data_IF_808383893500
#
_entry.id   IF_808383893500
#
_cell.length_a   1.000
_cell.length_b   1.000
_cell.length_c   1.000
_cell.angle_alpha   90.00
_cell.angle_beta   90.00
_cell.angle_gamma   90.00
#
_symmetry.space_group_name_H-M   'P 1'
#
loop_
_entity.id
_entity.type
_entity.pdbx_description
1 polymer ?
#
# COMPACT_ATOMS: atom_id res chain seq x y z
N UNK A 1 -11.69 7.48 -6.29
CA UNK A 1 -10.34 6.71 -7.16
C UNK A 1 -9.53 6.26 -6.33
N UNK A 2 -9.45 4.82 -6.70
CA UNK A 2 -8.69 4.03 -6.32
C UNK A 2 -7.30 4.09 -6.13
N UNK A 3 -6.54 4.70 -5.08
CA UNK A 3 -5.34 5.34 -4.91
C UNK A 3 -4.36 3.93 -4.93
N UNK A 4 -4.25 3.56 -6.34
CA UNK A 4 -3.12 2.43 -6.15
C UNK A 4 -1.93 2.48 -5.87
N UNK A 5 -1.12 1.51 -5.84
CA UNK A 5 0.09 1.75 -5.09
C UNK A 5 1.11 2.01 -6.58
N UNK A 6 2.00 2.65 -6.34
CA UNK A 6 2.81 3.09 -8.06
C UNK A 6 3.83 2.30 -8.09
N UNK A 7 4.43 2.07 -6.86
CA UNK A 7 5.66 1.59 -6.30
C UNK A 7 5.10 -0.14 -6.55
N UNK A 8 4.41 -0.06 -6.61
CA UNK A 8 4.08 -2.18 -7.03
C UNK A 8 3.20 -1.77 -8.19
N UNK A 9 3.51 -3.22 -8.94
CA UNK A 9 2.35 -3.74 -9.96
C UNK A 9 0.90 -3.74 -9.46
N UNK A 10 0.19 -3.68 -10.84
CA UNK A 10 -1.02 -4.25 -10.62
C UNK A 10 -1.46 -5.83 -10.45
N UNK A 11 -2.18 -5.89 -8.90
CA UNK A 11 -2.58 -7.65 -9.08
C UNK A 11 -2.58 -8.12 -9.58
N UNK A 12 -2.78 -7.90 -10.98
CA UNK A 12 -2.83 -9.41 -12.27
C UNK A 12 -1.29 -9.52 -12.47
N UNK A 13 -0.93 -8.34 -13.22
CA UNK A 13 0.39 -7.87 -13.12
C UNK A 13 1.73 -8.45 -11.98
N UNK A 14 1.25 -8.28 -11.31
CA UNK A 14 2.00 -9.31 -10.03
C UNK A 14 1.97 -10.59 -10.04
N UNK A 15 0.05 -11.10 -9.97
CA UNK A 15 0.50 -12.35 -9.56
C UNK A 15 0.59 -13.45 -10.98
N UNK A 16 0.87 -12.90 -12.15
CA UNK A 16 1.72 -13.62 -13.14
C UNK A 16 3.21 -13.64 -13.68
N UNK A 17 3.76 -12.57 -13.08
CA UNK A 17 5.07 -11.90 -12.75
C UNK A 17 5.79 -12.71 -12.23
N UNK A 18 5.98 -12.52 -10.57
CA UNK A 18 6.16 -13.03 -9.17
C UNK A 18 5.13 -13.72 -8.44
N UNK A 19 3.91 -13.72 -9.12
CA UNK A 19 3.05 -14.41 -7.73
C UNK A 19 2.84 -13.66 -6.54
N UNK A 20 1.65 -13.79 -6.03
CA UNK A 20 1.16 -13.14 -4.70
C UNK A 20 1.56 -12.78 -3.82
N UNK A 21 2.37 -13.94 -3.40
CA UNK A 21 3.39 -13.48 -2.25
C UNK A 21 3.99 -12.42 -1.56
N UNK A 22 4.96 -12.38 -3.13
CA UNK A 22 5.91 -11.49 -3.21
C UNK A 22 5.41 -10.31 -3.89
N UNK A 23 4.09 -10.20 -4.47
CA UNK A 23 3.40 -8.86 -4.67
C UNK A 23 3.14 -8.52 -3.22
N UNK A 24 2.23 -9.22 -2.41
CA UNK A 24 2.07 -8.96 -1.21
C UNK A 24 3.04 -8.22 -0.30
N UNK A 25 4.28 -9.48 -0.19
CA UNK A 25 5.38 -8.85 0.53
C UNK A 25 5.64 -7.09 -0.10
N UNK A 26 5.86 -7.12 -1.18
CA UNK A 26 6.22 -5.26 -1.79
C UNK A 26 5.17 -4.33 -1.24
N UNK A 27 3.82 -4.77 -1.53
CA UNK A 27 2.75 -4.25 -0.89
C UNK A 27 2.70 -3.54 0.59
N UNK A 28 2.94 -4.88 1.57
CA UNK A 28 3.26 -4.77 3.03
C UNK A 28 4.41 -3.83 3.05
N UNK A 29 5.48 -3.61 2.43
CA UNK A 29 6.99 -3.01 2.87
C UNK A 29 6.20 -1.93 1.80
N UNK A 30 5.91 -1.72 1.36
CA UNK A 30 5.08 0.10 0.51
C UNK A 30 4.82 0.57 1.95
N UNK A 31 3.71 -0.32 2.12
CA UNK A 31 2.85 0.43 3.36
C UNK A 31 3.67 1.29 5.13
N UNK A 32 4.67 0.30 5.28
CA UNK A 32 5.08 0.45 6.52
C UNK A 32 6.54 1.07 6.23
N UNK A 33 7.00 1.68 4.69
CA UNK A 33 7.88 3.37 4.20
C UNK A 33 6.65 3.93 4.70
N UNK A 34 5.65 4.15 4.20
CA UNK A 34 4.74 5.18 4.56
C UNK A 34 5.13 5.86 6.35
N UNK A 35 4.22 4.71 7.15
CA UNK A 35 4.74 4.20 8.41
C UNK A 35 5.71 5.10 9.05
N UNK A 36 7.29 4.45 8.47
CA UNK A 36 8.10 5.56 8.72
C UNK A 36 8.17 6.60 8.46
N UNK A 37 7.95 6.78 7.35
CA UNK A 37 8.53 8.86 6.95
C UNK A 37 7.54 9.39 7.67
N UNK A 38 5.56 8.92 8.25
CA UNK A 38 5.22 9.38 9.08
C UNK A 38 5.47 9.78 10.70
N UNK A 39 6.64 8.72 10.90
CA UNK A 39 7.05 8.61 12.22
C UNK A 39 8.18 9.70 11.84
N UNK A 40 9.13 9.80 11.16
CA UNK A 40 10.43 11.10 11.41
C UNK A 40 9.37 12.23 11.16
N UNK A 41 8.44 12.36 9.86
CA UNK A 41 8.00 13.27 9.97
C UNK A 41 7.18 13.88 11.49
N UNK A 42 6.90 13.32 11.80
CA UNK A 42 5.78 13.29 13.38
C UNK A 42 7.41 13.62 14.50
N UNK A 43 8.72 12.91 14.56
CA UNK A 43 9.55 13.83 15.28
C UNK A 43 10.43 14.99 14.67
N UNK A 44 10.69 15.20 13.50
CA UNK A 44 10.93 16.60 12.77
C UNK A 44 10.06 17.82 13.43
N UNK A 45 8.37 17.24 13.37
CA UNK A 45 7.33 18.12 13.58
C UNK A 45 7.88 19.19 15.00
N UNK A 46 7.94 17.55 16.11
CA UNK A 46 7.81 18.08 17.83
C UNK A 46 9.58 18.63 17.95
N UNK A 47 10.65 18.12 17.04
CA UNK A 47 11.75 18.62 17.10
C UNK A 47 11.93 20.37 16.71
N UNK A 48 11.06 20.63 15.52
CA UNK A 48 10.50 21.54 15.34
C UNK A 48 10.08 23.03 16.39
N UNK A 49 9.40 22.82 17.01
CA UNK A 49 8.84 22.87 18.35
C UNK A 49 9.79 23.89 19.23
N UNK A 50 10.55 23.00 19.59
CA UNK A 50 11.86 23.17 20.47
C UNK A 50 12.78 24.41 19.91
N UNK A 51 12.98 24.36 18.53
CA UNK A 51 13.55 25.57 17.68
C UNK A 51 12.94 26.76 17.54
N UNK A 52 11.66 26.87 18.54
CA UNK A 52 10.93 28.19 18.47
C UNK A 52 11.56 28.72 19.46
N UNK A 53 11.86 28.35 20.21
CA UNK A 53 12.32 29.00 21.92
C UNK A 53 13.55 29.70 21.46
N UNK A 54 13.72 30.88 21.46
CA UNK A 54 15.10 31.63 21.32
C UNK A 54 14.76 31.94 20.05
N UNK A 55 14.14 31.83 18.76
CA UNK A 55 14.29 32.64 17.59
C UNK A 55 14.49 33.42 16.96
N UNK A 56 15.06 34.05 16.80
CA UNK A 56 14.46 35.43 15.33
C UNK A 56 13.61 35.55 14.94
N UNK A 57 12.76 36.72 14.61
CA UNK A 57 11.45 36.92 13.55
C UNK A 57 11.17 36.14 12.04
N UNK A 58 12.83 36.09 11.45
CA UNK A 58 12.74 34.94 10.49
C UNK A 58 12.99 33.45 10.32
N UNK A 59 14.41 33.41 11.65
CA UNK A 59 13.76 32.11 11.84
C UNK A 59 12.48 31.39 11.93
N UNK A 60 12.03 31.68 12.92
CA UNK A 60 9.78 31.68 12.87
C UNK A 60 9.47 31.55 12.18
N UNK A 61 10.01 32.35 10.50
CA UNK A 61 8.56 32.52 9.63
C UNK A 61 9.57 30.95 9.40
N UNK A 62 10.82 30.84 9.03
CA UNK A 62 10.93 29.20 8.32
C UNK A 62 10.32 27.87 8.93
N UNK A 63 10.75 28.18 10.37
CA UNK A 63 10.09 27.13 11.86
C UNK A 63 8.81 26.94 11.14
N UNK A 64 7.99 27.87 11.02
CA UNK A 64 6.70 27.47 10.84
C UNK A 64 6.39 27.19 9.27
N UNK A 65 7.06 27.55 8.79
CA UNK A 65 6.90 26.87 7.57
C UNK A 65 7.55 25.28 7.51
N UNK A 66 8.53 24.76 8.05
CA UNK A 66 9.12 23.33 8.34
C UNK A 66 7.75 22.63 9.03
N UNK A 67 7.56 22.87 10.31
CA UNK A 67 5.86 22.88 11.23
C UNK A 67 4.94 22.15 10.27
N UNK A 68 4.60 23.42 8.93
CA UNK A 68 3.23 23.10 8.00
C UNK A 68 3.81 21.54 7.39
N UNK A 69 4.65 21.96 7.12
CA UNK A 69 5.34 20.61 5.82
C UNK A 69 5.39 19.39 6.38
N UNK A 70 6.19 19.53 7.69
CA UNK A 70 6.16 17.92 8.44
C UNK A 70 4.60 17.23 8.62
N UNK A 71 3.84 18.57 9.42
CA UNK A 71 2.12 18.26 9.68
C UNK A 71 1.71 17.65 8.87
N UNK A 72 1.91 18.24 7.33
CA UNK A 72 1.28 17.85 6.02
C UNK A 72 1.76 16.67 5.26
N UNK A 73 3.10 16.12 5.27
CA UNK A 73 3.70 14.68 5.10
C UNK A 73 3.22 13.69 6.04
N UNK A 74 2.95 14.12 7.42
CA UNK A 74 2.60 12.99 8.28
C UNK A 74 1.77 12.44 8.18
N UNK A 75 0.38 13.47 7.79
CA UNK A 75 -0.91 13.50 7.99
C UNK A 75 -1.08 12.48 6.48
N UNK A 76 -0.26 12.87 5.68
CA UNK A 76 -0.44 12.11 4.35
C UNK A 76 0.14 10.69 4.06
N UNK A 77 1.49 10.89 4.53
CA UNK A 77 1.89 9.66 5.06
C UNK A 77 1.31 8.34 6.11
N UNK A 78 0.60 8.78 6.77
CA UNK A 78 -0.01 8.17 7.64
C UNK A 78 -1.30 7.70 7.20
N UNK A 79 -2.10 8.39 6.27
CA UNK A 79 -3.67 8.20 5.48
C UNK A 79 -2.90 6.89 4.30
N UNK A 80 -2.10 7.00 3.85
CA UNK A 80 -1.45 6.36 2.68
C UNK A 80 -0.82 5.08 3.45
N UNK A 81 -0.38 4.92 4.65
CA UNK A 81 0.29 3.64 5.20
C UNK A 81 -1.44 3.09 5.88
N UNK A 82 -2.59 3.34 6.06
CA UNK A 82 -3.44 2.92 6.64
C UNK A 82 -4.07 2.09 5.39
N UNK A 83 -4.59 2.81 4.48
CA UNK A 83 -4.99 2.66 2.76
C UNK A 83 -4.41 1.40 2.51
N UNK A 84 -3.01 1.30 2.32
CA UNK A 84 -2.15 0.47 1.54
C UNK A 84 -2.31 -1.03 2.37
N UNK A 85 -2.38 -0.38 3.85
CA UNK A 85 -2.10 -2.03 4.90
C UNK A 85 -3.44 -2.62 4.95
N UNK A 86 -4.89 -1.78 4.53
CA UNK A 86 -6.07 -2.32 4.79
C UNK A 86 -5.91 -2.78 3.40
N UNK A 87 -6.08 -2.62 2.04
CA UNK A 87 -5.95 -3.09 0.89
C UNK A 87 -5.07 -4.33 1.00
N UNK A 88 -3.84 -4.50 1.27
CA UNK A 88 -2.75 -5.70 1.46
C UNK A 88 -3.98 -6.79 1.91
N UNK A 89 -4.66 -6.60 3.71
CA UNK A 89 -4.89 -7.53 4.31
C UNK A 89 -6.47 -7.87 3.33
N UNK A 90 -6.83 -7.35 3.22
CA UNK A 90 -8.31 -7.23 2.12
C UNK A 90 -8.02 -8.37 1.19
N UNK A 91 -7.25 -8.24 0.40
CA UNK A 91 -6.76 -8.98 -0.48
C UNK A 91 -5.82 -10.46 -0.41
N UNK A 92 -5.17 -10.50 1.06
CA UNK A 92 -4.56 -11.46 1.92
C UNK A 92 -6.08 -12.33 2.28
N UNK A 93 -6.97 -11.84 2.66
CA UNK A 93 -8.06 -12.59 3.45
C UNK A 93 -8.40 -13.21 1.88
N UNK A 94 -8.68 -12.39 0.61
CA UNK A 94 -9.25 -13.21 -0.27
C UNK A 94 -8.19 -14.51 -1.11
N UNK A 95 -7.15 -14.67 -0.41
CA UNK A 95 -5.95 -15.65 -1.29
C UNK A 95 -6.02 -16.95 -0.74
N UNK A 96 -7.13 -17.30 0.37
CA UNK A 96 -6.96 -18.51 0.79
C UNK A 96 -7.96 -19.21 -0.02
N UNK A 97 -7.22 -20.10 -0.84
CA UNK A 97 -8.15 -21.25 -1.09
C UNK A 97 -9.07 -21.86 -0.54
N UNK A 98 -10.45 -21.96 -0.59
CA UNK A 98 -11.74 -22.28 0.27
C UNK A 98 -11.54 -23.94 0.00
N UNK A 99 -11.39 -24.80 -1.07
CA UNK A 99 -11.27 -26.09 -1.34
C UNK A 99 -10.06 -26.84 -0.34
N UNK A 100 -9.02 -26.06 -0.54
CA UNK A 100 -7.82 -26.79 0.01
C UNK A 100 -6.94 -26.21 0.96
N UNK A 101 -7.43 -24.73 1.51
CA UNK A 101 -6.76 -24.02 2.38
C UNK A 101 -5.32 -23.52 2.06
N UNK A 102 -5.05 -23.67 0.89
CA UNK A 102 -4.11 -23.18 0.42
C UNK A 102 -3.73 -21.32 0.32
N UNK A 103 -2.82 -21.06 1.17
CA UNK A 103 -2.18 -19.13 1.13
C UNK A 103 -1.96 -19.12 0.08
N UNK A 104 -1.95 -18.05 -1.09
CA UNK A 104 -1.53 -17.57 -1.75
C UNK A 104 -0.68 -18.41 -2.73
N UNK A 105 -1.48 -19.15 -2.68
CA UNK A 105 -0.77 -20.01 -4.40
C UNK A 105 -1.90 -19.90 -5.19
N UNK A 106 -1.73 -18.90 -6.26
CA UNK A 106 -2.60 -18.03 -6.82
C UNK A 106 -1.85 -18.44 -8.08
N UNK A 107 -2.43 -18.65 -9.22
CA UNK A 107 -2.21 -18.60 -11.23
C UNK A 107 -3.36 -17.47 -11.42
N UNK A 108 -3.38 -16.69 -12.30
CA UNK A 108 -4.05 -16.00 -13.35
C UNK A 108 -4.50 -17.19 -14.34
N UNK A 109 -6.17 -17.35 -14.26
CA UNK A 109 -7.05 -17.43 -15.61
C UNK A 109 -6.49 -16.84 -16.79
N UNK A 110 -6.22 -17.64 -17.49
CA UNK A 110 -5.93 -17.54 -19.42
C UNK A 110 -6.80 -17.36 -19.57
N UNK A 111 -8.14 -16.15 -19.62
CA UNK A 111 -9.51 -16.09 -20.26
C UNK A 111 -9.29 -15.01 -21.56
N UNK A 112 -10.12 -14.65 -22.57
CA UNK A 112 -10.16 -14.24 -24.39
C UNK A 112 -10.87 -12.50 -23.51
N UNK A 113 -10.25 -12.69 -22.62
CA UNK A 113 -10.73 -11.31 -22.00
C UNK A 113 -9.49 -9.60 -21.82
N UNK A 114 -8.68 -9.88 -23.05
CA UNK A 114 -7.46 -8.51 -23.21
C UNK A 114 -8.42 -7.87 -23.78
N UNK A 115 -8.88 -6.79 -22.76
CA UNK A 115 -8.88 -4.97 -22.87
C UNK A 115 -10.80 -4.37 -22.13
N UNK A 116 -10.97 -5.04 -21.08
CA UNK A 116 -12.09 -4.21 -20.72
C UNK A 116 -12.08 -3.30 -19.29
N UNK A 117 -11.67 -1.92 -18.99
CA UNK A 117 -11.03 -1.26 -18.25
C UNK A 117 -11.97 -1.29 -16.43
N UNK A 118 -12.98 -2.31 -16.72
CA UNK A 118 -13.61 -2.19 -15.02
C UNK A 118 -12.56 -3.46 -14.13
N UNK A 119 -11.39 -2.79 -13.94
CA UNK A 119 -10.72 -3.82 -13.51
C UNK A 119 -11.01 -3.90 -12.02
N UNK A 120 -11.65 -4.35 -11.31
CA UNK A 120 -12.27 -4.72 -9.68
C UNK A 120 -11.71 -6.16 -9.51
N UNK A 121 -12.14 -7.04 -10.96
CA UNK A 121 -12.34 -8.75 -10.82
C UNK A 121 -11.07 -9.27 -11.11
N UNK A 122 -10.12 -9.50 -10.70
CA UNK A 122 -8.97 -10.42 -11.07
C UNK A 122 -9.39 -12.01 -11.02
N UNK A 123 -9.37 -12.80 -11.89
CA UNK A 123 -10.15 -14.22 -12.16
C UNK A 123 -8.21 -14.96 -11.72
N UNK A 124 -8.43 -16.27 -10.76
CA UNK A 124 -7.53 -16.64 -9.82
C UNK A 124 -8.05 -18.11 -10.27
N UNK A 125 -7.05 -19.00 -10.23
CA UNK A 125 -7.01 -20.47 -9.62
C UNK A 125 -6.02 -20.64 -8.69
N UNK A 126 -6.21 -22.16 -8.24
CA UNK A 126 -5.16 -22.86 -7.02
C UNK A 126 -4.46 -23.44 -7.89
N UNK A 127 -3.26 -22.94 -7.25
CA UNK A 127 -2.28 -23.69 -7.93
C UNK A 127 -1.90 -25.68 -7.57
N UNK A 128 -2.85 -25.76 -6.02
CA UNK A 128 -3.15 -27.11 -5.88
C UNK A 128 -3.95 -28.08 -6.17
N UNK A 129 -5.13 -27.52 -5.54
CA UNK A 129 -6.34 -28.19 -5.82
C UNK A 129 -7.27 -27.69 -7.40
N UNK A 130 -6.39 -26.11 -7.75
CA UNK A 130 -7.44 -26.07 -9.38
C UNK A 130 -8.52 -25.36 -9.08
N UNK A 131 -8.94 -24.85 -7.86
CA UNK A 131 -10.29 -24.07 -7.70
C UNK A 131 -10.22 -23.08 -7.84
N UNK A 132 -11.17 -22.20 -8.89
CA UNK A 132 -11.11 -20.78 -9.40
C UNK A 132 -12.13 -19.95 -8.80
N UNK A 133 -11.54 -18.94 -8.74
CA UNK A 133 -12.61 -17.79 -7.91
C UNK A 133 -11.94 -16.25 -8.30
N UNK A 134 -12.30 -15.43 -7.82
CA UNK A 134 -12.19 -13.74 -8.47
C UNK A 134 -11.68 -13.02 -7.24
N UNK A 135 -10.48 -12.62 -7.19
CA UNK A 135 -10.35 -11.40 -6.11
C UNK A 135 -11.13 -9.77 -6.66
N UNK A 136 -11.31 -8.77 -5.52
CA UNK A 136 -11.58 -7.61 -5.60
C UNK A 136 -10.40 -7.06 -5.40
N UNK A 137 -10.11 -6.23 -6.19
CA UNK A 137 -8.84 -4.67 -6.35
C UNK A 137 -9.39 -3.99 -5.92
#
# INVERSE_FOLDING_TARGET
MTARNPLNRSLADGIQRVGFRKWYERELLSSHAHMALALIAAVALMASFEAFHGASPSEKILNTGFVVVCAAITLWAMRRYLYLLMHAEELANQANCVQCQAYGLLKLQEGPGRGLPSQRLVPVCCKRCGFKWELED
#
